data_IF_625175128074
#
_entry.id   IF_625175128074
#
_cell.length_a   1.000
_cell.length_b   1.000
_cell.length_c   1.000
_cell.angle_alpha   90.00
_cell.angle_beta   90.00
_cell.angle_gamma   90.00
#
_symmetry.space_group_name_H-M   'P 1'
#
loop_
_entity.id
_entity.type
_entity.pdbx_description
1 polymer ?
#
# COMPACT_ATOMS: atom_id res chain seq x y z
N UNK A 1 -18.43 11.37 18.19
CA UNK A 1 -16.97 11.57 18.83
C UNK A 1 -16.28 12.69 18.08
N UNK A 2 -15.03 13.41 18.81
CA UNK A 2 -14.20 13.56 18.31
C UNK A 2 -13.43 12.51 17.14
N UNK A 3 -13.21 12.41 16.06
CA UNK A 3 -11.94 11.81 15.16
C UNK A 3 -10.87 11.48 15.58
N UNK A 4 -10.55 10.17 15.94
CA UNK A 4 -9.40 9.64 16.48
C UNK A 4 -8.74 9.48 15.40
N UNK A 5 -6.74 9.16 15.57
CA UNK A 5 -5.96 9.05 14.57
C UNK A 5 -5.99 7.64 13.70
N UNK A 6 -6.54 6.95 14.23
CA UNK A 6 -6.91 5.59 13.41
C UNK A 6 -8.24 5.13 12.61
N UNK A 7 -8.89 6.54 12.85
CA UNK A 7 -10.18 6.75 11.99
C UNK A 7 -9.82 7.53 10.76
N UNK A 8 -9.01 8.67 11.35
CA UNK A 8 -8.46 9.67 10.23
C UNK A 8 -7.39 9.09 8.74
N UNK A 9 -6.73 7.84 9.67
CA UNK A 9 -5.81 7.40 8.34
C UNK A 9 -6.62 6.34 7.28
N UNK A 10 -7.94 5.76 7.97
CA UNK A 10 -8.27 4.63 7.28
C UNK A 10 -9.53 5.35 6.69
N UNK A 11 -10.08 6.52 6.75
CA UNK A 11 -10.51 7.60 5.94
C UNK A 11 -9.75 8.13 4.59
N UNK A 12 -8.54 8.65 4.99
CA UNK A 12 -7.77 9.28 4.48
C UNK A 12 -7.20 7.55 3.10
N UNK A 13 -7.15 6.78 3.63
CA UNK A 13 -6.41 5.36 3.28
C UNK A 13 -7.57 4.62 2.33
N UNK A 14 -8.72 4.54 2.20
CA UNK A 14 -10.10 4.64 1.83
C UNK A 14 -10.16 5.29 0.70
N UNK A 15 -10.05 6.50 0.71
CA UNK A 15 -9.87 8.19 -0.44
C UNK A 15 -9.07 7.60 -1.50
N UNK A 16 -7.58 7.64 -1.19
CA UNK A 16 -6.41 7.17 -1.79
C UNK A 16 -6.63 5.80 -2.56
N UNK A 17 -7.06 4.72 -2.27
CA UNK A 17 -7.39 3.88 -2.89
C UNK A 17 -8.63 3.94 -3.97
N UNK A 18 -9.48 4.76 -3.51
CA UNK A 18 -10.41 5.16 -4.05
C UNK A 18 -10.31 5.80 -5.65
N UNK A 19 -9.57 6.55 -5.20
CA UNK A 19 -8.64 7.50 -6.49
C UNK A 19 -7.46 6.90 -7.23
N UNK A 20 -6.99 5.89 -6.67
CA UNK A 20 -6.29 4.64 -7.29
C UNK A 20 -6.99 4.06 -9.04
N UNK A 21 -7.93 3.32 -7.80
CA UNK A 21 -8.93 2.69 -8.62
C UNK A 21 -9.54 3.48 -9.73
N UNK A 22 -9.71 4.93 -9.23
CA UNK A 22 -9.98 5.29 -10.89
C UNK A 22 -8.94 5.56 -12.02
N UNK A 23 -7.63 6.12 -11.44
CA UNK A 23 -6.40 5.86 -12.69
C UNK A 23 -6.55 4.68 -13.13
N UNK A 24 -6.55 4.04 -12.17
CA UNK A 24 -6.46 2.46 -13.13
C UNK A 24 -7.61 2.17 -14.20
N UNK A 25 -8.37 3.04 -14.25
CA UNK A 25 -9.55 3.19 -15.16
C UNK A 25 -9.35 3.31 -16.74
N UNK A 26 -8.18 4.58 -16.71
CA UNK A 26 -7.52 5.05 -17.79
C UNK A 26 -5.76 4.68 -17.89
N UNK A 27 -5.67 3.86 -19.10
CA UNK A 27 -4.19 3.35 -19.29
C UNK A 27 -3.70 4.81 -19.87
N UNK A 28 -4.17 6.06 -20.14
CA UNK A 28 -3.27 6.96 -20.84
C UNK A 28 -2.47 7.64 -19.25
N UNK A 29 -3.18 7.23 -18.21
CA UNK A 29 -2.29 7.88 -16.60
C UNK A 29 -0.93 6.98 -16.69
N UNK A 30 -0.01 8.27 -16.49
CA UNK A 30 1.53 7.86 -15.98
C UNK A 30 1.20 7.06 -14.64
N UNK A 31 2.00 5.79 -15.02
CA UNK A 31 2.13 4.78 -13.79
C UNK A 31 2.30 5.05 -12.78
N UNK A 32 3.55 6.40 -12.70
CA UNK A 32 3.99 6.66 -11.49
C UNK A 32 2.62 7.56 -10.83
N UNK A 33 1.87 7.99 -10.99
CA UNK A 33 0.58 8.50 -10.39
C UNK A 33 -0.30 6.87 -10.30
N UNK A 34 -0.59 6.67 -10.80
CA UNK A 34 -0.86 4.77 -9.55
C UNK A 34 -0.34 4.67 -8.68
N UNK A 35 0.96 4.44 -8.90
CA UNK A 35 2.05 3.88 -7.49
C UNK A 35 2.02 4.87 -6.90
N UNK A 36 1.96 6.23 -6.90
CA UNK A 36 2.08 7.20 -5.81
C UNK A 36 0.61 6.80 -4.81
N UNK A 37 -0.64 6.84 -5.67
CA UNK A 37 -1.80 6.74 -4.45
C UNK A 37 -1.79 5.34 -4.38
N UNK A 38 -1.09 4.14 -5.07
CA UNK A 38 -0.64 2.60 -3.97
C UNK A 38 -0.11 3.11 -3.10
N UNK A 39 1.09 3.92 -3.01
CA UNK A 39 1.77 3.99 -1.78
C UNK A 39 1.25 4.71 -0.73
N UNK A 40 0.86 5.52 -1.02
CA UNK A 40 -0.19 6.39 -0.04
C UNK A 40 -1.21 5.65 0.64
N UNK A 41 -2.34 4.83 -0.47
CA UNK A 41 -3.58 4.15 0.71
C UNK A 41 -2.56 3.14 1.15
N UNK A 42 -1.49 2.36 1.19
CA UNK A 42 -1.07 1.15 1.77
C UNK A 42 -0.38 1.65 3.21
N UNK A 43 0.35 2.98 3.33
CA UNK A 43 0.71 3.45 4.70
C UNK A 43 -0.01 3.70 5.36
N UNK A 44 -1.24 4.59 4.97
CA UNK A 44 -2.30 4.93 5.95
C UNK A 44 -3.37 3.95 5.96
N UNK A 45 -3.29 3.11 5.20
CA UNK A 45 -4.12 1.60 5.60
C UNK A 45 -3.43 1.11 6.79
N UNK A 46 -2.16 0.83 6.80
CA UNK A 46 -0.92 0.50 7.67
C UNK A 46 -1.24 0.97 8.63
N UNK A 47 -0.74 2.24 9.21
CA UNK A 47 -0.59 3.57 9.81
C UNK A 47 -2.35 3.20 10.93
N UNK A 48 -3.73 3.03 10.24
CA UNK A 48 -4.95 2.87 10.57
C UNK A 48 -4.73 1.66 11.33
N UNK A 49 -4.45 0.68 11.08
CA UNK A 49 -4.35 -0.76 11.63
C UNK A 49 -3.37 -1.31 12.73
N UNK A 50 -2.63 -0.13 12.66
CA UNK A 50 -1.41 -0.41 13.50
C UNK A 50 -1.89 0.54 15.02
N UNK A 51 -2.56 1.71 14.60
CA UNK A 51 -2.83 2.56 15.86
C UNK A 51 -4.01 1.99 16.55
N UNK A 52 -3.98 1.72 18.04
CA UNK A 52 -5.26 1.17 18.73
C UNK A 52 -5.81 2.82 18.82
N UNK A 53 -7.38 2.33 18.84
CA UNK A 53 -8.53 3.04 18.88
C UNK A 53 -8.64 3.92 20.25
N UNK A 54 -8.78 5.30 19.65
CA UNK A 54 -8.10 6.29 20.40
C UNK A 54 -6.79 6.74 21.01
N UNK A 55 -5.97 5.78 20.51
CA UNK A 55 -4.65 5.83 20.43
C UNK A 55 -3.89 7.41 19.82
N UNK A 56 -2.47 7.31 20.24
CA UNK A 56 -1.66 8.16 19.78
C UNK A 56 -1.47 7.75 18.38
N UNK A 57 -0.83 9.03 17.68
CA UNK A 57 -0.09 9.16 16.41
C UNK A 57 0.45 7.88 16.04
N UNK A 58 0.51 7.29 14.91
CA UNK A 58 1.55 6.02 14.54
C UNK A 58 2.63 6.90 14.68
N UNK A 59 4.10 5.98 15.30
CA UNK A 59 5.59 7.20 15.38
C UNK A 59 6.00 6.47 14.29
N UNK A 60 5.86 5.08 14.09
CA UNK A 60 7.28 4.31 13.18
C UNK A 60 6.84 4.89 11.60
N UNK A 61 8.21 5.38 11.22
CA UNK A 61 7.83 5.61 9.55
C UNK A 61 8.48 4.50 8.41
N UNK A 62 9.12 3.26 8.75
CA UNK A 62 9.45 2.80 8.22
C UNK A 62 8.56 1.35 8.18
N UNK A 63 8.45 0.90 7.22
CA UNK A 63 8.09 -0.74 6.95
C UNK A 63 6.08 -0.62 7.70
N UNK A 64 5.58 0.52 7.45
CA UNK A 64 4.20 0.09 8.55
C UNK A 64 3.58 -0.97 7.78
N UNK A 65 3.06 -1.20 6.34
CA UNK A 65 2.34 -1.79 5.37
C UNK A 65 3.13 -3.16 5.64
N UNK A 66 4.74 -3.16 5.55
CA UNK A 66 5.36 -4.84 5.84
C UNK A 66 5.16 -5.30 7.25
N UNK A 67 4.79 -4.67 8.46
CA UNK A 67 4.68 -5.16 9.42
C UNK A 67 2.83 -5.05 9.36
N UNK A 68 2.46 -4.61 8.91
CA UNK A 68 0.59 -4.74 8.88
C UNK A 68 0.29 -5.80 8.50
N UNK A 69 1.10 -6.61 7.15
CA UNK A 69 0.81 -7.94 6.78
C UNK A 69 1.68 -8.67 7.83
N UNK A 70 2.46 -8.92 8.70
CA UNK A 70 3.24 -9.44 10.05
C UNK A 70 1.67 -9.86 11.04
N UNK A 71 1.05 -8.87 11.31
CA UNK A 71 -0.04 -8.66 12.27
C UNK A 71 -0.96 -8.84 11.95
N UNK A 72 -1.53 -8.70 10.93
CA UNK A 72 -2.36 -9.44 9.63
C UNK A 72 -3.34 -10.43 10.24
N UNK A 73 -1.58 -11.44 10.04
CA UNK A 73 -2.03 -12.82 10.10
C UNK A 73 -2.27 -13.63 10.89
N UNK A 74 -2.66 -12.77 12.39
CA UNK A 74 -3.40 -12.91 13.79
C UNK A 74 -4.68 -12.34 13.62
N UNK A 75 -5.30 -12.28 12.60
CA UNK A 75 -6.85 -10.95 12.57
C UNK A 75 -7.35 -12.12 11.83
N UNK A 76 -8.74 -12.54 13.16
CA UNK A 76 -9.80 -13.36 12.56
C UNK A 76 -10.46 -12.85 11.66
N UNK A 77 -10.76 -11.64 11.74
CA UNK A 77 -11.92 -10.41 11.17
C UNK A 77 -11.20 -10.41 9.93
N UNK A 78 -9.74 -10.10 9.72
CA UNK A 78 -9.54 -9.78 8.06
C UNK A 78 -9.07 -10.89 7.50
N UNK A 79 -9.07 -12.21 8.08
CA UNK A 79 -8.91 -13.74 7.85
C UNK A 79 -10.62 -14.00 7.30
N UNK A 80 -11.09 -13.83 7.61
CA UNK A 80 -12.94 -14.13 7.08
C UNK A 80 -13.02 -12.68 5.93
N UNK A 81 -12.81 -11.51 6.14
CA UNK A 81 -12.72 -10.52 5.01
C UNK A 81 -11.98 -10.99 3.78
N UNK A 82 -10.77 -11.84 4.01
CA UNK A 82 -10.26 -12.30 2.82
C UNK A 82 -11.01 -13.40 2.65
N UNK A 83 -12.11 -13.99 2.84
CA UNK A 83 -12.16 -15.40 2.78
C UNK A 83 -11.64 -16.60 2.83
N UNK A 84 -11.10 -16.66 3.90
CA UNK A 84 -9.89 -17.21 4.07
C UNK A 84 -10.49 -18.37 5.38
N UNK A 85 -10.88 -19.72 5.64
CA UNK A 85 -11.52 -20.17 6.71
C UNK A 85 -9.96 -20.88 7.65
N UNK A 86 -8.98 -20.77 7.08
CA UNK A 86 -7.74 -21.87 7.75
C UNK A 86 -6.86 -20.64 7.75
N UNK A 87 -6.26 -20.17 9.38
CA UNK A 87 -5.08 -19.28 9.20
C UNK A 87 -3.92 -19.61 8.54
N UNK A 88 -3.60 -20.63 8.62
CA UNK A 88 -2.26 -21.16 8.07
C UNK A 88 -2.49 -20.85 6.69
N UNK A 89 -3.36 -21.05 5.99
CA UNK A 89 -3.73 -20.60 4.47
C UNK A 89 -3.55 -19.27 4.18
N UNK A 90 -4.36 -18.24 4.84
CA UNK A 90 -4.08 -16.86 5.54
C UNK A 90 -2.46 -16.30 5.49
N UNK A 91 -2.30 -16.98 6.77
CA UNK A 91 -0.76 -16.65 6.44
C UNK A 91 0.33 -16.95 5.59
N UNK A 92 0.03 -17.96 4.65
CA UNK A 92 0.85 -18.18 3.46
C UNK A 92 0.52 -17.21 2.36
N UNK A 93 -0.93 -16.77 2.45
CA UNK A 93 -1.27 -15.93 1.70
C UNK A 93 -0.46 -14.21 1.47
N UNK A 94 -0.57 -13.98 2.84
CA UNK A 94 0.11 -12.94 3.35
C UNK A 94 1.43 -12.81 3.12
N UNK A 95 2.54 -13.92 3.13
CA UNK A 95 3.46 -14.18 3.36
C UNK A 95 3.85 -13.77 1.74
N UNK A 96 2.91 -14.35 0.60
CA UNK A 96 3.59 -14.42 -0.60
C UNK A 96 3.00 -13.09 -0.94
N UNK A 97 2.59 -11.90 -0.46
CA UNK A 97 2.73 -10.82 -1.02
C UNK A 97 3.88 -9.73 -0.25
N UNK A 98 4.85 -9.90 0.57
CA UNK A 98 5.54 -9.49 1.73
C UNK A 98 6.71 -8.95 0.91
N UNK A 99 7.36 -9.55 -0.43
CA UNK A 99 8.38 -8.06 -1.39
C UNK A 99 7.63 -7.40 -2.09
N UNK A 100 6.09 -8.05 -2.47
CA UNK A 100 5.74 -6.58 -3.09
C UNK A 100 5.43 -5.39 -2.47
N UNK A 101 4.83 -6.07 -1.14
CA UNK A 101 4.64 -4.65 -0.57
C UNK A 101 5.94 -4.12 0.55
N UNK A 102 7.01 -5.03 0.08
CA UNK A 102 8.26 -3.96 0.40
C UNK A 102 8.76 -3.36 -0.63
N UNK A 103 8.55 -3.72 -2.06
CA UNK A 103 8.66 -2.58 -3.09
C UNK A 103 7.83 -1.67 -3.22
N UNK A 104 6.11 -1.70 -2.63
CA UNK A 104 5.94 -0.68 -2.75
C UNK A 104 5.99 0.46 -1.43
N UNK A 105 6.66 -0.18 -0.37
CA UNK A 105 6.96 0.69 1.11
C UNK A 105 8.42 1.70 0.39
N UNK A 106 9.40 1.08 -0.45
CA UNK A 106 10.84 1.20 -1.12
C UNK A 106 9.86 2.64 -2.29
N UNK A 107 8.95 2.98 -2.71
CA UNK A 107 8.36 3.98 -3.13
C UNK A 107 8.65 5.10 -2.90
N UNK A 108 8.28 5.18 -1.49
CA UNK A 108 8.42 6.27 -0.35
C UNK A 108 9.67 7.22 -0.52
N UNK A 109 9.69 8.29 -1.19
CA UNK A 109 10.89 9.44 -0.94
C UNK A 109 11.73 9.61 0.05
N UNK A 110 12.13 8.53 0.25
CA UNK A 110 13.25 8.71 1.71
C UNK A 110 14.89 9.07 1.18
N UNK A 111 15.02 10.42 1.03
CA UNK A 111 16.00 11.00 0.07
C UNK A 111 15.85 10.76 -1.52
N UNK A 112 16.60 11.93 -2.56
CA UNK A 112 16.23 11.85 -3.48
C UNK A 112 17.26 10.94 -4.45
N UNK A 113 17.71 9.89 -3.98
CA UNK A 113 18.63 8.74 -4.40
C UNK A 113 18.37 7.94 -5.00
N UNK A 114 16.78 7.99 -4.77
CA UNK A 114 15.77 6.12 -5.80
C UNK A 114 14.70 6.73 -6.21
N UNK A 115 13.91 5.71 -7.11
CA UNK A 115 12.72 5.69 -8.09
C UNK A 115 12.09 5.82 -6.82
N UNK A 116 11.54 6.73 -7.42
CA UNK A 116 9.98 7.35 -6.56
C UNK A 116 8.97 8.21 -7.31
N UNK A 117 7.80 7.97 -7.17
CA UNK A 117 6.82 7.89 -8.23
C UNK A 117 6.56 9.65 -8.02
N UNK A 118 7.25 10.17 -6.23
CA UNK A 118 6.49 11.91 -6.57
C UNK A 118 7.38 13.02 -7.03
N UNK A 119 8.55 12.71 -6.19
CA UNK A 119 9.85 13.57 -7.28
C UNK A 119 10.73 13.09 -7.69
N UNK A 120 11.63 13.63 -8.96
CA UNK A 120 12.82 13.68 -9.79
C UNK A 120 13.45 13.48 -8.67
N UNK A 121 14.57 12.55 -8.96
CA UNK A 121 15.84 11.83 -8.36
C UNK A 121 16.94 12.38 -9.06
N UNK A 122 18.01 12.01 -8.55
CA UNK A 122 19.40 12.05 -9.04
C UNK A 122 20.38 10.50 -9.39
N UNK A 123 20.68 10.10 -10.06
CA UNK A 123 21.32 8.79 -10.04
C UNK A 123 22.57 8.65 -11.13
N UNK A 124 23.50 8.86 -10.41
CA UNK A 124 25.28 8.84 -10.98
C UNK A 124 25.19 9.92 -12.58
N UNK A 125 24.71 11.42 -11.70
CA UNK A 125 24.65 12.80 -12.21
C UNK A 125 23.62 12.81 -13.70
N UNK A 126 22.51 11.76 -13.47
CA UNK A 126 21.52 11.81 -14.09
C UNK A 126 20.24 11.99 -13.14
N UNK A 127 19.50 13.49 -13.76
CA UNK A 127 17.86 13.28 -13.22
C UNK A 127 17.00 13.01 -13.99
N UNK A 128 16.34 12.06 -13.35
CA UNK A 128 15.37 11.19 -13.52
C UNK A 128 13.96 11.57 -13.43
N UNK A 129 13.02 11.47 -14.32
CA UNK A 129 12.24 12.05 -13.60
C UNK A 129 10.80 10.78 -13.31
N UNK A 130 10.33 10.57 -12.39
CA UNK A 130 9.08 9.44 -12.39
C UNK A 130 8.34 9.53 -13.60
N UNK A 131 7.79 10.36 -14.19
CA UNK A 131 7.47 10.32 -15.55
C UNK A 131 7.60 9.49 -16.69
N UNK A 132 9.35 9.50 -16.37
CA UNK A 132 10.27 8.98 -17.65
C UNK A 132 10.54 7.80 -16.90
N UNK A 133 10.02 7.02 -16.00
CA UNK A 133 10.77 5.69 -15.86
C UNK A 133 9.66 4.64 -14.90
N UNK A 134 9.80 3.66 -15.94
CA UNK A 134 9.06 2.57 -16.39
C UNK A 134 8.22 2.03 -15.42
N UNK A 135 9.11 1.58 -13.85
CA UNK A 135 9.00 0.77 -12.95
C UNK A 135 8.03 -0.51 -13.04
N UNK A 136 8.87 -1.17 -13.81
CA UNK A 136 8.81 -2.51 -14.64
C UNK A 136 8.41 -3.35 -13.41
N UNK A 137 8.86 -3.61 -12.43
CA UNK A 137 8.70 -4.78 -11.32
C UNK A 137 7.18 -3.79 -10.56
N UNK A 138 6.35 -2.94 -10.96
CA UNK A 138 5.38 -3.19 -9.93
C UNK A 138 4.28 -2.25 -11.24
N UNK A 139 4.35 -3.11 -12.41
CA UNK A 139 3.58 -2.45 -13.52
C UNK A 139 2.18 -3.07 -13.05
N UNK A 140 1.03 -2.36 -13.13
CA UNK A 140 0.03 -1.96 -11.85
C UNK A 140 -1.22 -2.48 -13.62
N UNK A 141 -1.05 -1.91 -14.79
CA UNK A 141 -1.52 -2.23 -16.13
C UNK A 141 -1.51 -3.79 -16.58
N UNK A 142 -0.59 -4.49 -16.69
CA UNK A 142 0.06 -5.81 -16.47
C UNK A 142 -1.05 -6.79 -15.77
N UNK A 143 -1.59 -6.89 -14.44
CA UNK A 143 -1.68 -6.71 -13.58
C UNK A 143 -1.28 -8.47 -12.82
N UNK A 144 -0.28 -8.50 -12.58
CA UNK A 144 0.73 -10.09 -12.67
C UNK A 144 -0.34 -10.53 -11.37
N UNK A 145 -0.56 -11.44 -11.08
CA UNK A 145 -1.32 -12.55 -10.40
C UNK A 145 -0.80 -12.40 -9.29
N UNK A 146 0.51 -11.67 -8.54
CA UNK A 146 0.75 -11.36 -7.25
C UNK A 146 0.36 -9.95 -6.89
N UNK A 147 -0.29 -8.89 -7.71
CA UNK A 147 -0.39 -7.24 -8.07
C UNK A 147 -1.81 -7.77 -7.90
N UNK A 148 -2.76 -8.69 -8.75
CA UNK A 148 -4.01 -8.51 -8.86
C UNK A 148 -4.31 -8.72 -7.35
N UNK A 149 -3.68 -9.94 -6.19
CA UNK A 149 -4.06 -10.55 -4.80
C UNK A 149 -3.75 -9.31 -3.96
N UNK A 150 -2.44 -8.56 -3.84
CA UNK A 150 -2.52 -7.33 -3.71
C UNK A 150 -3.63 -6.39 -3.47
N UNK A 151 -4.39 -6.09 -4.28
CA UNK A 151 -5.14 -4.94 -4.43
C UNK A 151 -6.51 -5.65 -4.36
N UNK A 152 -6.51 -6.89 -4.38
CA UNK A 152 -7.79 -7.74 -3.78
C UNK A 152 -7.22 -7.47 -2.04
N UNK A 153 -6.13 -7.78 -1.35
CA UNK A 153 -5.92 -7.62 0.08
C UNK A 153 -6.01 -6.35 0.54
N UNK A 154 -6.41 -5.40 0.00
CA UNK A 154 -6.23 -3.93 -0.19
C UNK A 154 -7.57 -3.58 0.46
N UNK A 155 -7.94 -3.83 -1.09
CA UNK A 155 -9.62 -3.88 -1.25
C UNK A 155 -10.55 -4.26 -0.05
N UNK A 156 -10.26 -6.00 0.27
CA UNK A 156 -10.74 -6.33 1.91
C UNK A 156 -10.94 -5.93 2.40
N UNK A 157 -9.46 -5.44 3.09
CA UNK A 157 -9.12 -5.01 4.57
C UNK A 157 -10.29 -3.85 4.71
N UNK A 158 -10.61 -2.98 3.73
CA UNK A 158 -11.57 -2.30 3.48
C UNK A 158 -12.94 -3.02 4.16
N UNK A 159 -13.47 -3.30 4.04
CA UNK A 159 -14.75 -3.45 4.52
C UNK A 159 -14.51 -4.25 5.92
N UNK A 160 -13.56 -4.82 6.72
CA UNK A 160 -13.60 -4.83 8.12
C UNK A 160 -12.51 -2.85 8.93
N UNK A 161 -12.48 -2.20 7.90
CA UNK A 161 -11.84 -1.22 8.55
C UNK A 161 -13.39 0.03 8.64
#
# INVERSE_FOLDING_TARGET
>A
MPMDWRTAYLEQARSDHAMLRRLLTDKTVPLCHCLHYLQMATEKLAKGFLTQPGGARYRRTHDAFVNFLIIAKGSPDLQKACGFTQRRVFAAYLDSLRDLAQDVENLSPEGNDHPNPEYPWEQAGVVISPLAYPFSNLDLYQQSPKMAKLLKFIADCFTVA
#
